data_IF_244281967285
#
_entry.id   IF_244281967285
#
_cell.length_a   1.000
_cell.length_b   1.000
_cell.length_c   1.000
_cell.angle_alpha   90.00
_cell.angle_beta   90.00
_cell.angle_gamma   90.00
#
_symmetry.space_group_name_H-M   'P 1'
#
loop_
_entity.id
_entity.type
_entity.pdbx_description
1 polymer ?
#
# COMPACT_ATOMS: atom_id res chain seq x y z
N UNK A 1 -24.01 -9.07 42.60
CA UNK A 1 -23.10 -9.64 41.62
C UNK A 1 -23.70 -9.32 39.66
N UNK A 2 -22.84 -8.34 39.75
CA UNK A 2 -22.97 -8.14 37.86
C UNK A 2 -22.95 -9.19 36.85
N UNK A 3 -23.52 -10.21 36.02
CA UNK A 3 -23.52 -10.89 35.19
C UNK A 3 -22.50 -9.77 34.15
N UNK A 4 -20.95 -10.25 34.00
CA UNK A 4 -20.23 -9.89 33.16
C UNK A 4 -20.84 -10.62 31.43
N UNK A 5 -21.57 -10.24 30.60
CA UNK A 5 -21.43 -10.64 28.95
C UNK A 5 -20.59 -10.97 28.70
N UNK A 6 -20.39 -12.19 27.68
CA UNK A 6 -19.28 -13.01 27.37
C UNK A 6 -18.19 -11.34 26.35
N UNK A 7 -17.26 -11.11 26.60
CA UNK A 7 -16.29 -10.10 25.52
C UNK A 7 -16.52 -10.65 24.34
N UNK A 8 -16.74 -9.04 23.47
CA UNK A 8 -17.21 -9.47 21.76
C UNK A 8 -15.86 -10.74 21.74
N UNK A 9 -16.50 -11.51 20.62
CA UNK A 9 -15.15 -12.74 20.10
C UNK A 9 -14.50 -12.25 18.96
N UNK A 10 -13.24 -12.30 19.30
CA UNK A 10 -12.24 -11.92 18.10
C UNK A 10 -11.88 -12.36 17.02
N UNK A 11 -11.98 -11.85 15.66
CA UNK A 11 -11.82 -12.40 14.88
C UNK A 11 -10.21 -12.92 14.25
N UNK A 12 -9.91 -13.62 14.03
CA UNK A 12 -8.06 -14.44 14.16
C UNK A 12 -8.07 -14.14 12.20
N UNK A 13 -6.64 -13.59 11.61
CA UNK A 13 -6.10 -13.46 10.64
C UNK A 13 -5.45 -15.05 10.54
N UNK A 14 -5.41 -16.24 9.58
CA UNK A 14 -4.76 -16.95 9.86
C UNK A 14 -3.20 -16.89 9.11
N UNK A 15 -2.90 -16.14 9.62
CA UNK A 15 -1.13 -16.13 9.05
C UNK A 15 -0.36 -17.80 9.58
N UNK A 16 -0.41 -18.85 8.71
CA UNK A 16 0.53 -19.69 8.85
C UNK A 16 2.25 -19.28 7.76
N UNK A 17 2.94 -20.10 7.99
CA UNK A 17 4.16 -19.97 7.39
C UNK A 17 4.11 -20.63 6.17
N UNK A 18 4.40 -20.33 4.84
CA UNK A 18 4.37 -20.68 3.80
C UNK A 18 4.43 -21.96 4.11
N UNK A 19 2.87 -22.46 3.83
CA UNK A 19 2.03 -23.73 2.98
C UNK A 19 2.48 -24.00 1.96
N UNK A 20 2.76 -24.99 1.95
CA UNK A 20 2.99 -25.42 0.68
C UNK A 20 1.57 -27.11 0.32
N UNK A 21 1.27 -27.06 -0.83
CA UNK A 21 0.32 -27.72 -1.19
C UNK A 21 -1.07 -28.28 -0.31
N UNK A 22 -1.39 -28.77 0.58
CA UNK A 22 -2.19 -28.99 1.49
C UNK A 22 -3.22 -27.77 2.21
N UNK A 23 -2.69 -26.94 2.16
CA UNK A 23 -2.58 -25.57 3.35
C UNK A 23 -2.52 -24.44 2.44
N UNK A 24 -2.37 -24.31 1.19
CA UNK A 24 -2.67 -23.35 0.63
C UNK A 24 -4.39 -22.57 0.33
N UNK A 25 -4.92 -22.95 0.87
CA UNK A 25 -6.60 -22.78 1.10
C UNK A 25 -7.21 -22.03 2.75
N UNK A 26 -5.80 -21.75 2.92
CA UNK A 26 -6.08 -22.18 4.88
C UNK A 26 -5.05 -20.81 4.80
N UNK A 27 -4.25 -20.26 4.44
CA UNK A 27 -2.71 -19.32 4.68
C UNK A 27 -2.63 -18.01 3.89
N UNK A 28 -2.32 -16.87 4.29
CA UNK A 28 -2.45 -15.83 3.30
C UNK A 28 -1.25 -16.02 2.64
N UNK A 29 -1.58 -15.63 1.54
CA UNK A 29 -0.34 -15.79 0.58
C UNK A 29 -0.29 -14.31 0.07
N UNK A 30 1.20 -13.92 -0.41
CA UNK A 30 1.18 -12.78 -1.32
C UNK A 30 2.31 -13.07 -2.68
N UNK A 31 2.71 -12.35 -3.69
CA UNK A 31 3.42 -12.54 -4.57
C UNK A 31 3.31 -11.38 -5.32
N UNK A 32 4.47 -11.39 -6.02
CA UNK A 32 4.74 -9.86 -6.96
C UNK A 32 3.71 -9.83 -8.52
N UNK A 33 3.97 -8.23 -8.45
CA UNK A 33 3.05 -8.19 -9.74
C UNK A 33 4.05 -8.60 -10.85
N UNK A 34 3.56 -9.58 -11.83
CA UNK A 34 4.18 -9.69 -12.92
C UNK A 34 4.35 -8.56 -13.90
N UNK A 35 4.19 -7.82 -14.17
CA UNK A 35 4.15 -6.23 -14.77
C UNK A 35 5.59 -6.12 -14.75
N UNK A 36 5.77 -5.65 -13.48
CA UNK A 36 6.91 -4.69 -12.78
C UNK A 36 8.01 -5.77 -12.68
N UNK A 37 8.95 -4.98 -13.06
CA UNK A 37 10.72 -5.65 -12.32
C UNK A 37 10.85 -4.78 -11.03
N UNK A 38 10.29 -6.20 -10.17
CA UNK A 38 10.66 -5.27 -8.64
C UNK A 38 11.26 -6.17 -7.98
N UNK A 39 11.55 -6.01 -6.73
CA UNK A 39 11.71 -7.07 -5.61
C UNK A 39 10.60 -7.58 -5.51
N UNK A 40 10.57 -9.16 -5.18
CA UNK A 40 9.26 -10.24 -4.99
C UNK A 40 9.46 -10.31 -3.11
N UNK A 41 8.03 -10.33 -2.74
CA UNK A 41 7.69 -10.83 -1.57
C UNK A 41 8.56 -11.98 -0.58
N UNK A 42 8.55 -11.92 0.52
CA UNK A 42 9.24 -13.22 0.62
C UNK A 42 8.08 -14.07 0.36
N UNK A 43 8.67 -15.80 0.18
CA UNK A 43 7.77 -16.51 -0.68
C UNK A 43 6.36 -16.58 0.52
N UNK A 44 6.11 -16.45 1.24
CA UNK A 44 5.15 -16.04 1.90
C UNK A 44 5.09 -15.33 3.10
N UNK A 45 4.01 -15.01 3.39
CA UNK A 45 4.02 -13.77 5.05
C UNK A 45 4.38 -14.83 6.41
N UNK A 46 5.27 -14.36 7.06
CA UNK A 46 4.99 -14.67 8.44
C UNK A 46 4.86 -14.07 9.44
N UNK A 47 4.73 -14.12 10.71
CA UNK A 47 3.47 -13.66 11.42
C UNK A 47 4.49 -12.21 12.01
N UNK A 48 5.32 -11.97 11.28
CA UNK A 48 6.32 -10.62 11.81
C UNK A 48 5.69 -9.64 10.20
N UNK A 49 5.18 -10.15 9.51
CA UNK A 49 4.53 -9.16 8.17
C UNK A 49 3.32 -8.50 8.67
N UNK A 50 2.56 -8.87 9.79
CA UNK A 50 1.59 -8.29 10.68
C UNK A 50 1.99 -7.38 11.67
N UNK A 51 2.45 -6.16 12.18
CA UNK A 51 3.20 -5.79 13.26
C UNK A 51 1.64 -5.70 13.96
N UNK A 52 0.91 -5.17 13.91
CA UNK A 52 0.00 -4.85 14.30
C UNK A 52 -1.22 -6.09 15.00
N UNK A 53 -0.45 -7.08 14.71
CA UNK A 53 -1.10 -8.33 15.39
C UNK A 53 -1.16 -8.14 17.27
N UNK A 54 -2.46 -8.18 17.55
CA UNK A 54 -2.69 -8.02 19.24
C UNK A 54 -2.14 -9.36 20.00
N UNK A 55 -2.00 -10.67 19.42
CA UNK A 55 -1.96 -11.62 19.46
C UNK A 55 -1.27 -13.10 18.68
N UNK A 56 -0.22 -13.33 18.91
CA UNK A 56 0.42 -14.00 17.86
C UNK A 56 0.42 -15.58 18.53
N UNK A 57 -0.23 -16.57 17.63
CA UNK A 57 -0.90 -18.01 18.14
C UNK A 57 0.26 -18.80 17.34
N UNK A 58 1.09 -19.73 17.27
CA UNK A 58 0.98 -21.00 16.93
C UNK A 58 0.74 -22.15 16.82
N UNK A 59 0.74 -23.64 16.14
CA UNK A 59 -0.08 -24.90 16.42
C UNK A 59 -0.81 -24.52 16.87
N UNK A 60 -1.66 -24.14 15.77
CA UNK A 60 -3.53 -24.27 15.88
C UNK A 60 -3.89 -25.07 15.17
N UNK A 61 -4.90 -25.55 15.30
CA UNK A 61 -5.25 -26.78 14.50
C UNK A 61 -6.54 -26.21 13.27
N UNK A 62 -6.82 -26.66 11.88
CA UNK A 62 -7.27 -26.40 11.10
C UNK A 62 -8.71 -27.20 11.45
N UNK A 63 -9.99 -26.34 11.51
CA UNK A 63 -10.92 -26.85 11.66
C UNK A 63 -11.20 -28.04 9.95
N UNK A 64 -11.72 -28.96 10.00
CA UNK A 64 -12.25 -29.86 9.19
C UNK A 64 -10.80 -30.32 8.41
N UNK A 65 -9.77 -30.25 8.45
CA UNK A 65 -8.43 -30.98 7.91
C UNK A 65 -7.52 -31.12 8.97
N UNK A 66 -7.73 -32.59 9.32
CA UNK A 66 -6.90 -33.13 10.50
C UNK A 66 -5.50 -33.42 10.07
N UNK A 67 -4.86 -33.20 11.38
CA UNK A 67 -3.16 -32.91 11.04
C UNK A 67 -2.70 -31.67 10.95
N UNK A 68 -3.30 -30.64 10.26
CA UNK A 68 -3.08 -29.25 9.70
C UNK A 68 -2.64 -28.24 10.67
N UNK A 69 -1.49 -27.72 11.02
CA UNK A 69 -0.96 -26.83 11.92
C UNK A 69 -0.91 -25.30 11.54
N UNK A 70 -1.37 -24.38 11.82
CA UNK A 70 -1.58 -23.11 11.18
C UNK A 70 -0.79 -22.03 12.37
N UNK A 71 -0.12 -21.31 12.17
CA UNK A 71 -0.10 -19.92 12.76
C UNK A 71 -1.11 -19.11 12.65
N UNK A 72 -1.35 -17.72 13.21
CA UNK A 72 -2.21 -16.61 13.49
C UNK A 72 -1.53 -15.50 14.20
N UNK A 73 -2.18 -14.40 13.33
CA UNK A 73 -2.41 -13.12 13.79
C UNK A 73 -3.46 -12.66 14.35
N UNK A 74 -3.73 -12.32 15.53
CA UNK A 74 -5.07 -11.99 16.21
C UNK A 74 -5.50 -10.71 15.93
N UNK A 75 -6.24 -10.00 15.09
CA UNK A 75 -5.92 -8.33 15.22
C UNK A 75 -7.51 -7.92 16.35
N UNK A 76 -7.56 -7.05 16.93
CA UNK A 76 -8.46 -6.81 17.55
C UNK A 76 -9.53 -6.04 16.55
N UNK A 77 -11.03 -6.44 16.93
CA UNK A 77 -12.05 -6.17 16.20
C UNK A 77 -12.77 -5.30 16.92
N UNK A 78 -13.65 -3.99 16.83
CA UNK A 78 -14.24 -2.97 16.68
C UNK A 78 -15.83 -3.02 15.91
N UNK A 79 -16.79 -2.96 16.47
CA UNK A 79 -17.83 -2.27 15.79
C UNK A 79 -17.98 -1.04 15.40
N UNK A 80 -18.01 -0.72 14.03
CA UNK A 80 -18.05 1.00 13.16
C UNK A 80 -19.57 0.84 13.45
N UNK A 81 -20.07 1.59 13.61
CA UNK A 81 -21.51 2.08 14.45
C UNK A 81 -22.17 2.85 13.11
N UNK A 82 -21.17 3.87 12.83
CA UNK A 82 -21.34 4.65 11.25
C UNK A 82 -21.94 3.17 10.42
N UNK A 83 -20.95 2.41 10.01
CA UNK A 83 -20.90 1.59 8.87
C UNK A 83 -22.03 0.40 9.10
N UNK A 84 -21.90 0.51 10.47
CA UNK A 84 -22.99 -1.16 11.21
C UNK A 84 -22.68 -2.20 10.93
N UNK A 85 -20.59 -2.31 11.14
CA UNK A 85 -20.66 -3.39 10.71
C UNK A 85 -19.18 -3.84 11.57
N UNK A 86 -18.72 -5.18 12.22
CA UNK A 86 -17.16 -5.03 12.36
C UNK A 86 -16.48 -5.22 11.75
N UNK A 87 -15.26 -4.33 12.24
CA UNK A 87 -14.23 -4.22 11.46
C UNK A 87 -12.82 -4.14 12.38
N UNK A 88 -11.98 -4.62 11.62
CA UNK A 88 -10.30 -4.15 12.33
C UNK A 88 -9.47 -3.75 10.91
N UNK A 89 -8.43 -2.73 11.41
CA UNK A 89 -7.12 -2.89 10.75
C UNK A 89 -6.00 -3.85 10.54
N UNK A 90 -5.56 -4.03 9.49
CA UNK A 90 -4.58 -5.12 9.67
C UNK A 90 -3.91 -4.81 8.43
N UNK A 91 -2.70 -4.09 9.36
CA UNK A 91 -1.53 -3.54 8.65
C UNK A 91 -0.54 -5.20 8.31
N UNK A 92 -0.15 -4.36 6.83
CA UNK A 92 1.10 -5.81 6.48
C UNK A 92 2.55 -5.17 5.99
N UNK A 93 3.57 -5.58 6.46
CA UNK A 93 4.86 -5.28 5.77
C UNK A 93 5.46 -6.35 4.48
N UNK A 94 5.27 -5.56 3.60
CA UNK A 94 5.60 -6.76 2.30
C UNK A 94 6.78 -6.69 2.26
N UNK A 95 7.90 -5.85 3.16
CA UNK A 95 9.61 -5.35 3.10
C UNK A 95 9.35 -4.45 1.71
N UNK A 96 10.44 -5.29 1.19
CA UNK A 96 10.80 -3.85 -0.38
C UNK A 96 10.13 -4.30 -1.24
N UNK A 97 9.23 -4.80 -0.95
CA UNK A 97 8.11 -5.40 -2.65
C UNK A 97 7.05 -4.46 -3.25
N UNK A 98 6.98 -4.36 -4.54
CA UNK A 98 6.35 -2.93 -5.32
C UNK A 98 4.46 -3.65 -5.33
N UNK A 99 4.09 -2.79 -4.80
CA UNK A 99 2.52 -3.49 -4.94
C UNK A 99 2.39 -5.17 -5.34
N UNK A 100 2.58 -5.71 -4.25
CA UNK A 100 2.30 -7.19 -4.29
C UNK A 100 1.01 -7.45 -3.83
N UNK A 101 0.40 -8.72 -4.80
CA UNK A 101 -0.75 -9.20 -4.58
C UNK A 101 -0.84 -9.52 -3.24
N UNK A 102 -2.00 -9.84 -2.53
CA UNK A 102 -2.37 -10.34 -1.28
C UNK A 102 -3.55 -11.23 -1.56
N UNK A 103 -3.65 -12.23 -1.25
CA UNK A 103 -4.78 -13.18 -0.44
C UNK A 103 -4.63 -13.46 1.07
N UNK A 104 -6.40 -12.56 1.59
CA UNK A 104 -6.09 -12.66 3.11
C UNK A 104 -6.50 -14.29 3.38
N UNK A 105 -6.45 -14.94 4.11
CA UNK A 105 -6.68 -16.12 4.59
C UNK A 105 -7.15 -15.83 6.23
N UNK A 106 -8.71 -15.46 6.48
CA UNK A 106 -9.15 -15.20 7.28
C UNK A 106 -10.06 -16.27 8.56
N UNK A 107 -10.17 -16.11 9.58
CA UNK A 107 -11.04 -17.21 10.58
C UNK A 107 -11.30 -16.26 11.75
N UNK A 108 -12.57 -16.61 12.67
CA UNK A 108 -12.29 -16.71 13.94
C UNK A 108 -11.39 -16.88 15.02
N UNK A 109 -11.11 -15.94 15.82
CA UNK A 109 -10.07 -16.57 16.62
C UNK A 109 -10.56 -16.31 18.31
N UNK A 110 -10.79 -17.29 18.80
CA UNK A 110 -10.80 -17.33 20.18
C UNK A 110 -9.71 -17.42 21.12
N UNK A 111 -8.98 -16.73 21.71
CA UNK A 111 -7.62 -17.29 22.68
C UNK A 111 -7.74 -18.43 23.59
N UNK A 112 -8.91 -18.00 24.15
CA UNK A 112 -9.28 -18.19 25.70
C UNK A 112 -9.80 -19.03 25.60
N UNK A 113 -10.50 -19.92 24.46
CA UNK A 113 -10.84 -21.22 23.52
C UNK A 113 -10.34 -22.23 24.40
N UNK A 114 -11.22 -23.58 23.94
CA UNK A 114 -10.73 -24.82 24.68
C UNK A 114 -9.79 -25.34 23.92
N UNK A 115 -8.34 -25.42 24.40
CA UNK A 115 -7.08 -26.28 24.01
C UNK A 115 -6.37 -27.83 24.31
N UNK A 116 -6.65 -28.89 23.91
CA UNK A 116 -6.42 -29.93 24.44
C UNK A 116 -5.39 -30.81 23.70
N UNK A 117 -5.16 -31.61 23.93
CA UNK A 117 -4.50 -32.55 23.07
C UNK A 117 -5.56 -33.37 21.81
N UNK A 118 -6.48 -33.70 22.23
CA UNK A 118 -7.18 -34.30 21.64
C UNK A 118 -8.31 -33.07 20.67
N UNK A 119 -8.78 -31.63 21.03
CA UNK A 119 -9.32 -30.46 21.03
C UNK A 119 -8.85 -29.79 20.67
N UNK A 120 -8.98 -28.68 19.55
CA UNK A 120 -8.74 -27.34 19.33
C UNK A 120 -9.93 -26.91 19.00
N UNK A 121 -10.12 -25.56 19.76
CA UNK A 121 -11.35 -25.09 18.82
C UNK A 121 -11.64 -23.43 18.93
N UNK A 122 -9.79 -23.18 19.12
CA UNK A 122 -9.88 -21.96 18.79
C UNK A 122 -9.61 -20.77 17.45
N UNK A 123 -10.39 -21.95 16.79
CA UNK A 123 -10.30 -21.00 15.27
C UNK A 123 -11.55 -21.61 14.43
N UNK A 124 -12.37 -21.06 14.06
CA UNK A 124 -13.58 -21.13 13.15
C UNK A 124 -12.92 -21.73 11.73
N UNK A 125 -13.57 -22.73 10.57
CA UNK A 125 -13.30 -22.32 9.70
C UNK A 125 -12.72 -21.02 9.16
N UNK A 126 -11.55 -21.04 7.88
CA UNK A 126 -10.87 -20.51 6.96
C UNK A 126 -11.38 -20.18 6.07
N UNK A 127 -11.58 -18.68 5.32
CA UNK A 127 -12.47 -18.38 4.28
C UNK A 127 -11.34 -17.44 3.83
N UNK A 128 -11.23 -17.78 2.42
CA UNK A 128 -10.17 -16.55 1.58
C UNK A 128 -10.81 -14.98 1.37
N UNK A 129 -10.34 -14.12 0.71
CA UNK A 129 -10.58 -13.10 0.41
C UNK A 129 -9.89 -13.20 -0.85
N UNK A 130 -10.83 -12.02 -1.49
CA UNK A 130 -9.90 -12.14 -2.85
C UNK A 130 -9.07 -11.32 -2.71
N UNK A 131 -7.96 -11.17 -3.60
CA UNK A 131 -6.66 -10.51 -4.15
C UNK A 131 -7.06 -9.01 -3.94
N UNK A 132 -5.97 -8.18 -3.25
CA UNK A 132 -5.46 -7.15 -2.95
C UNK A 132 -4.06 -6.98 -3.52
N UNK A 133 -4.01 -5.34 -4.03
CA UNK A 133 -2.28 -5.03 -3.91
C UNK A 133 -2.09 -4.31 -2.47
N UNK A 134 -0.96 -4.44 -1.79
CA UNK A 134 -0.50 -3.74 -1.07
C UNK A 134 0.31 -2.24 -1.62
N UNK A 135 -0.10 -1.41 -1.30
CA UNK A 135 0.16 -0.09 -1.44
C UNK A 135 1.87 0.19 -1.20
N UNK A 136 2.87 0.48 -1.29
CA UNK A 136 3.92 0.86 -1.54
C UNK A 136 4.22 2.57 -0.59
N UNK A 137 4.85 2.22 0.49
CA UNK A 137 4.93 3.04 1.52
C UNK A 137 5.70 4.61 0.57
N UNK A 138 5.32 5.41 0.39
CA UNK A 138 6.04 7.25 0.25
C UNK A 138 6.12 8.02 1.72
N UNK A 139 7.66 8.17 1.48
CA UNK A 139 7.96 9.60 2.43
C UNK A 139 8.09 10.74 1.46
N UNK A 140 7.32 11.66 1.56
CA UNK A 140 7.38 12.80 0.86
C UNK A 140 7.78 14.54 2.16
N UNK A 141 9.12 15.09 0.90
CA UNK A 141 9.29 16.47 1.82
C UNK A 141 9.16 17.66 1.33
N UNK A 142 8.94 18.56 1.60
CA UNK A 142 9.27 20.13 1.16
C UNK A 142 10.25 20.67 2.14
N UNK A 143 11.25 20.53 1.66
CA UNK A 143 12.47 22.08 1.78
C UNK A 143 12.03 23.35 1.62
N UNK A 144 12.20 24.19 2.14
CA UNK A 144 11.68 25.41 1.78
C UNK A 144 13.51 26.05 1.40
N UNK A 145 13.63 26.77 0.47
CA UNK A 145 14.93 27.79 -0.05
C UNK A 145 14.37 29.18 1.17
N UNK A 146 15.74 29.05 1.75
CA UNK A 146 16.02 30.42 2.55
C UNK A 146 15.87 31.70 2.16
N UNK A 147 17.23 31.69 0.88
CA UNK A 147 17.25 32.81 0.22
C UNK A 147 16.24 33.21 -0.73
N UNK A 148 15.47 32.56 -1.37
CA UNK A 148 13.95 32.92 -2.27
C UNK A 148 12.74 32.45 -2.01
N UNK A 149 12.61 32.97 -1.44
CA UNK A 149 10.93 32.45 -1.02
C UNK A 149 9.99 32.01 -1.77
N UNK A 150 10.08 31.68 -3.04
CA UNK A 150 9.58 30.82 -3.90
C UNK A 150 10.11 29.67 -4.07
N UNK A 151 11.05 29.59 -3.96
CA UNK A 151 12.11 28.01 -4.05
C UNK A 151 11.66 27.20 -3.13
N UNK A 152 11.28 25.92 -3.37
CA UNK A 152 10.81 24.69 -2.79
C UNK A 152 11.13 23.31 -3.34
N UNK A 153 12.27 22.87 -2.80
CA UNK A 153 12.94 21.15 -2.65
C UNK A 153 11.50 20.08 -2.28
N UNK A 154 10.82 19.26 -3.37
CA UNK A 154 10.41 18.62 -2.98
C UNK A 154 10.82 17.27 -3.54
N UNK A 155 10.95 16.60 -2.36
CA UNK A 155 11.61 14.84 -2.26
C UNK A 155 10.55 13.93 -2.13
N UNK A 156 10.56 12.98 -2.94
CA UNK A 156 9.99 11.63 -2.40
C UNK A 156 10.75 10.05 -2.31
N UNK A 157 10.70 9.34 -1.70
CA UNK A 157 11.19 8.39 -1.36
C UNK A 157 10.45 6.98 -1.24
N UNK A 158 10.51 6.00 -1.60
CA UNK A 158 9.85 4.82 -0.91
C UNK A 158 10.05 3.78 -1.98
N UNK A 159 9.72 2.31 -2.04
CA UNK A 159 10.09 1.15 -2.96
C UNK A 159 9.12 1.29 -4.11
N UNK A 160 10.70 0.62 -5.38
CA UNK A 160 9.76 1.16 -6.96
C UNK A 160 9.92 -0.55 -7.26
N UNK A 161 9.23 -0.40 -8.95
CA UNK A 161 10.00 -1.17 -9.46
C UNK A 161 11.39 -0.78 -10.33
N UNK A 162 12.22 -1.27 -10.70
CA UNK A 162 12.89 -1.39 -11.74
C UNK A 162 13.25 -0.97 -13.04
N UNK A 163 11.52 -1.48 -13.82
CA UNK A 163 11.31 -1.54 -15.45
C UNK A 163 10.51 -1.79 -15.07
N UNK A 164 9.37 -1.86 -16.56
CA UNK A 164 8.74 -2.59 -17.55
C UNK A 164 8.76 -2.91 -18.87
N UNK A 165 8.03 -3.57 -19.49
CA UNK A 165 7.61 -3.39 -21.29
C UNK A 165 8.09 -2.04 -21.44
N UNK A 166 7.84 -1.13 -20.60
CA UNK A 166 7.67 0.23 -21.32
C UNK A 166 9.62 0.95 -21.12
N UNK A 167 10.37 0.28 -20.77
CA UNK A 167 11.63 0.23 -20.58
C UNK A 167 11.97 0.68 -18.93
N UNK A 168 13.21 0.61 -18.84
CA UNK A 168 14.76 0.39 -17.21
C UNK A 168 14.33 1.76 -16.80
N UNK A 169 13.18 2.03 -15.89
CA UNK A 169 13.46 2.98 -15.14
C UNK A 169 12.20 2.59 -13.77
N UNK A 170 12.36 3.61 -12.44
CA UNK A 170 10.84 3.54 -11.90
C UNK A 170 10.20 4.27 -12.31
N UNK A 171 8.69 4.62 -11.53
CA UNK A 171 8.04 5.31 -11.68
C UNK A 171 8.06 6.45 -12.08
N UNK A 172 7.52 7.28 -12.80
CA UNK A 172 7.86 8.97 -13.23
C UNK A 172 6.67 9.70 -12.13
N UNK A 173 7.21 10.42 -11.41
CA UNK A 173 6.59 11.12 -9.94
C UNK A 173 6.53 12.70 -10.52
N UNK A 174 5.80 13.51 -10.24
CA UNK A 174 5.00 14.51 -10.68
C UNK A 174 4.76 15.79 -9.54
N UNK A 175 5.46 17.19 -9.59
CA UNK A 175 4.46 17.87 -8.72
C UNK A 175 4.16 18.73 -9.47
N UNK A 176 3.06 18.98 -9.11
CA UNK A 176 2.01 20.12 -9.49
C UNK A 176 1.83 21.57 -8.64
N UNK A 177 2.52 22.77 -9.03
CA UNK A 177 2.03 23.53 -7.78
C UNK A 177 0.58 24.03 -8.19
N UNK A 178 0.08 23.82 -6.76
CA UNK A 178 -1.70 24.34 -6.91
C UNK A 178 -1.76 25.77 -5.70
N UNK A 179 -2.23 26.93 -6.48
CA UNK A 179 -2.80 27.88 -5.49
C UNK A 179 -4.11 28.16 -4.87
N UNK A 180 -4.52 28.54 -4.02
CA UNK A 180 -5.92 28.25 -3.18
C UNK A 180 -6.36 29.87 -3.70
N UNK A 181 -7.76 29.67 -4.07
CA UNK A 181 -8.22 30.73 -4.33
C UNK A 181 -9.12 31.24 -3.54
N UNK A 182 -9.11 33.19 -3.18
CA UNK A 182 -9.44 33.62 -2.18
C UNK A 182 -11.12 33.36 -1.82
N UNK A 183 -11.94 33.19 -0.70
CA UNK A 183 -13.25 33.17 -0.70
C UNK A 183 -13.97 31.86 -0.72
N UNK A 184 -13.10 30.57 -1.59
CA UNK A 184 -13.71 29.11 -1.38
C UNK A 184 -12.81 28.77 -0.32
N UNK A 185 -13.84 27.73 0.15
CA UNK A 185 -13.23 26.58 1.37
C UNK A 185 -13.15 24.89 0.39
N UNK A 186 -12.57 24.50 1.06
CA UNK A 186 -12.25 22.88 1.03
C UNK A 186 -11.58 22.69 -0.34
N UNK A 187 -11.45 21.24 -1.04
CA UNK A 187 -10.69 20.85 -1.83
C UNK A 187 -10.66 21.52 -3.30
N UNK A 188 -11.84 22.10 -3.58
CA UNK A 188 -12.35 22.75 -4.34
C UNK A 188 -11.61 24.07 -4.86
N UNK A 189 -10.99 24.68 -3.85
CA UNK A 189 -10.31 25.89 -3.80
C UNK A 189 -9.04 25.96 -4.42
N UNK A 190 -8.27 24.71 -4.23
CA UNK A 190 -7.28 24.51 -5.09
C UNK A 190 -7.15 24.48 -6.80
N UNK A 191 -6.40 25.25 -7.19
CA UNK A 191 -6.37 25.11 -9.36
C UNK A 191 -4.95 25.07 -9.05
N UNK A 192 -4.25 23.90 -9.96
CA UNK A 192 -3.21 24.16 -10.81
C UNK A 192 -3.02 25.83 -11.20
N UNK A 193 -1.19 25.90 -11.01
CA UNK A 193 -0.59 27.50 -11.57
C UNK A 193 -0.62 26.94 -12.94
N UNK A 194 -0.67 27.91 -13.13
CA UNK A 194 -0.01 27.57 -15.26
C UNK A 194 1.21 27.49 -15.23
N UNK A 195 1.99 26.14 -16.13
CA UNK A 195 3.21 25.88 -16.45
C UNK A 195 3.80 25.70 -15.03
N UNK A 196 3.23 25.26 -14.09
CA UNK A 196 4.16 24.74 -12.38
C UNK A 196 3.75 23.44 -12.53
N UNK A 197 3.94 22.54 -13.35
CA UNK A 197 4.70 21.12 -13.20
C UNK A 197 5.95 20.71 -13.25
N UNK A 198 6.45 19.93 -13.01
CA UNK A 198 7.91 19.28 -12.75
C UNK A 198 7.53 18.13 -12.48
N UNK A 199 8.63 17.37 -13.72
CA UNK A 199 8.81 15.82 -13.58
C UNK A 199 10.11 15.70 -12.45
N UNK A 200 10.37 15.00 -11.35
CA UNK A 200 11.10 14.84 -10.20
C UNK A 200 12.23 14.10 -11.02
N UNK A 201 13.63 14.39 -10.68
CA UNK A 201 14.55 13.90 -11.02
C UNK A 201 14.91 12.61 -10.19
N UNK A 202 15.12 10.99 -10.36
CA UNK A 202 15.12 10.37 -9.64
C UNK A 202 16.65 9.96 -9.19
N UNK A 203 16.63 9.14 -8.24
CA UNK A 203 18.18 8.43 -8.39
C UNK A 203 17.84 7.29 -7.34
N UNK A 204 18.55 5.79 -7.57
CA UNK A 204 18.21 4.64 -6.53
C UNK A 204 19.11 4.71 -5.24
N UNK A 205 18.69 4.66 -4.48
CA UNK A 205 19.33 4.44 -2.86
C UNK A 205 19.51 3.17 -2.72
N UNK A 206 19.25 2.01 -3.27
CA UNK A 206 19.17 0.53 -3.50
C UNK A 206 18.40 -0.54 -4.42
N UNK A 207 18.59 -1.30 -4.58
CA UNK A 207 18.06 -2.33 -5.45
C UNK A 207 16.16 -1.86 -5.34
N UNK A 208 15.78 -1.77 -4.58
CA UNK A 208 14.15 -1.64 -4.46
C UNK A 208 13.80 -0.13 -3.81
N UNK A 209 14.49 0.87 -3.02
CA UNK A 209 14.49 2.08 -2.87
C UNK A 209 14.99 2.87 -3.87
N UNK A 210 14.07 4.27 -4.27
CA UNK A 210 14.35 5.33 -5.36
C UNK A 210 14.11 6.34 -4.40
N UNK A 211 14.52 7.75 -4.20
CA UNK A 211 14.61 8.92 -4.09
C UNK A 211 14.16 9.76 -5.56
N UNK A 212 13.14 10.30 -5.19
CA UNK A 212 12.82 11.22 -6.38
C UNK A 212 12.92 12.77 -5.61
N UNK A 213 13.37 13.75 -6.66
CA UNK A 213 13.76 15.22 -6.25
C UNK A 213 13.69 16.14 -7.09
N UNK A 214 13.27 17.18 -6.99
CA UNK A 214 13.19 18.15 -7.61
C UNK A 214 12.86 19.77 -6.84
N UNK A 215 13.00 21.13 -7.54
CA UNK A 215 12.45 22.25 -7.25
C UNK A 215 11.39 22.88 -8.20
N UNK A 216 10.51 22.62 -6.99
CA UNK A 216 9.07 23.97 -7.45
C UNK A 216 9.82 24.94 -7.40
N UNK A 217 9.06 26.33 -8.41
CA UNK A 217 8.98 27.69 -8.40
C UNK A 217 7.47 28.40 -8.02
N UNK A 218 6.89 28.55 -6.94
CA UNK A 218 6.02 29.39 -6.54
C UNK A 218 5.47 30.87 -7.76
N UNK A 219 4.48 30.80 -8.17
CA UNK A 219 3.83 32.44 -8.95
C UNK A 219 4.73 33.71 -7.99
N UNK A 220 4.55 33.47 -6.53
CA UNK A 220 5.01 34.59 -5.69
C UNK A 220 5.32 34.49 -4.41
N UNK A 221 6.01 34.86 -3.83
CA UNK A 221 6.41 34.45 -2.32
C UNK A 221 5.35 33.40 -1.60
N UNK A 222 6.35 32.23 -0.88
CA UNK A 222 5.01 31.37 -0.61
C UNK A 222 4.22 32.28 1.00
N UNK A 223 4.60 33.06 1.58
CA UNK A 223 3.80 34.40 2.51
C UNK A 223 2.71 35.16 2.25
N UNK A 224 2.75 35.42 0.72
CA UNK A 224 1.63 36.20 0.20
C UNK A 224 0.23 35.22 -0.31
N UNK A 225 0.43 34.02 -0.43
CA UNK A 225 -0.51 33.15 -0.70
C UNK A 225 -0.42 31.70 -0.28
N UNK A 226 -1.73 31.09 0.17
CA UNK A 226 -1.72 29.45 0.42
C UNK A 226 -1.14 29.04 -1.11
N UNK A 227 -0.15 28.04 -0.80
CA UNK A 227 0.37 27.05 -2.09
C UNK A 227 -0.08 25.37 -1.72
N UNK A 228 -0.37 24.77 -2.21
CA UNK A 228 0.38 23.16 -2.03
C UNK A 228 0.84 22.50 -3.39
N UNK A 229 1.79 21.62 -3.03
CA UNK A 229 2.69 20.58 -4.26
C UNK A 229 1.59 19.49 -3.87
N UNK A 230 0.76 19.42 -5.43
CA UNK A 230 0.05 17.83 -5.84
C UNK A 230 1.28 16.91 -6.15
N UNK A 231 1.80 16.12 -5.57
CA UNK A 231 2.36 14.58 -5.55
C UNK A 231 1.67 14.06 -6.63
N UNK A 232 2.22 13.37 -7.80
CA UNK A 232 1.25 12.17 -8.50
C UNK A 232 2.63 11.20 -9.01
N UNK A 233 2.26 10.20 -8.67
CA UNK A 233 3.56 9.21 -9.31
C UNK A 233 2.51 8.34 -10.21
N UNK A 234 2.93 7.99 -11.42
CA UNK A 234 2.38 7.17 -12.69
C UNK A 234 3.69 6.01 -12.65
N UNK A 235 2.61 4.56 -13.00
CA UNK A 235 3.00 3.57 -13.56
C UNK A 235 3.44 4.03 -14.88
N UNK A 236 4.71 3.35 -15.89
CA UNK A 236 4.61 3.46 -17.17
C UNK A 236 4.92 1.97 -17.90
N UNK A 237 3.87 1.82 -18.51
CA UNK A 237 3.68 0.42 -19.37
C UNK A 237 3.42 0.77 -21.38
N UNK A 238 3.74 -0.34 -21.41
CA UNK A 238 3.24 -0.88 -22.61
C UNK A 238 1.65 -1.09 -23.40
N UNK A 239 1.05 0.14 -23.79
CA UNK A 239 -0.07 -0.32 -24.33
C UNK A 239 -0.24 -0.69 -25.99
N UNK A 240 -1.25 -1.23 -26.17
CA UNK A 240 -1.75 -1.46 -27.70
C UNK A 240 -1.90 -0.48 -28.29
N UNK A 241 -2.17 0.79 -27.84
CA UNK A 241 -2.95 2.00 -28.53
C UNK A 241 -2.39 1.87 -29.56
N UNK A 242 -3.32 2.91 -31.02
CA UNK A 242 -2.50 3.00 -32.34
C UNK A 242 -1.98 4.21 -32.04
N UNK A 243 -0.34 3.86 -32.29
CA UNK A 243 0.23 5.45 -32.51
C UNK A 243 -0.53 6.37 -33.08
N UNK A 244 -0.76 7.44 -32.97
CA UNK A 244 -1.28 8.97 -33.65
C UNK A 244 -1.07 9.22 -34.86
N UNK A 245 0.62 8.78 -35.15
CA UNK A 245 1.62 9.04 -36.35
C UNK A 245 1.63 7.55 -37.13
N UNK A 246 0.70 7.37 -38.36
CA UNK A 246 1.08 6.29 -38.72
C UNK A 246 2.16 6.30 -39.94
N UNK A 247 3.35 5.36 -39.37
CA UNK A 247 4.26 5.37 -39.91
C UNK A 247 4.21 3.35 -39.66
N UNK A 248 4.74 3.06 -40.77
CA UNK A 248 4.68 1.28 -40.90
C UNK A 248 5.89 0.67 -39.80
N UNK A 249 6.69 1.28 -38.77
CA UNK A 249 6.83 0.58 -37.87
C UNK A 249 5.66 0.53 -36.65
N UNK A 250 5.91 -0.28 -35.78
CA UNK A 250 4.66 -0.73 -34.78
C UNK A 250 5.42 -0.39 -33.73
N UNK A 251 5.50 1.03 -33.50
CA UNK A 251 6.42 1.41 -31.97
C UNK A 251 5.29 1.33 -31.02
N UNK A 252 5.56 0.20 -30.47
CA UNK A 252 4.69 0.36 -29.01
C UNK A 252 4.50 1.61 -28.15
N UNK A 253 2.88 1.83 -27.79
CA UNK A 253 2.85 3.19 -27.55
C UNK A 253 3.08 3.30 -25.69
N UNK A 254 3.60 4.05 -24.88
CA UNK A 254 4.04 4.14 -23.24
C UNK A 254 2.32 4.97 -22.90
N UNK A 255 1.78 4.18 -22.14
CA UNK A 255 0.81 4.84 -21.32
C UNK A 255 1.04 4.69 -19.93
N UNK A 256 0.24 5.71 -19.03
CA UNK A 256 1.00 6.12 -17.57
C UNK A 256 -0.31 5.73 -16.89
N UNK A 257 -0.33 5.24 -15.78
CA UNK A 257 -1.32 5.20 -14.43
C UNK A 257 -0.70 5.64 -13.10
N UNK A 258 -1.97 6.42 -12.93
CA UNK A 258 -2.11 6.92 -11.09
C UNK A 258 -1.90 6.21 -10.31
N UNK A 259 -0.87 5.84 -9.50
CA UNK A 259 -1.37 5.01 -8.66
C UNK A 259 -1.30 5.87 -7.30
N UNK A 260 -0.44 7.04 -6.80
CA UNK A 260 -0.45 7.35 -6.03
C UNK A 260 -0.33 9.06 -6.12
N UNK A 261 -1.15 10.15 -5.06
CA UNK A 261 -1.57 11.15 -5.38
C UNK A 261 -1.37 11.63 -3.67
N UNK A 262 -0.51 12.56 -3.71
CA UNK A 262 -0.47 12.97 -2.14
C UNK A 262 -0.45 14.92 -2.13
N UNK A 263 -0.34 15.38 -1.05
CA UNK A 263 -0.75 17.30 -1.08
C UNK A 263 0.28 17.28 0.11
N UNK A 264 1.68 18.45 -0.08
CA UNK A 264 2.25 18.98 0.78
C UNK A 264 2.08 20.70 0.84
N UNK A 265 1.12 20.96 1.85
CA UNK A 265 1.05 22.34 2.09
C UNK A 265 2.51 23.08 1.93
N UNK A 266 2.28 24.31 2.04
CA UNK A 266 3.98 24.66 0.96
C UNK A 266 3.99 26.19 1.79
#
# INVERSE_FOLDING_TARGET
MVNQAPGPAIPAMVAAPAATGRLDKYTTRWGADPLWMADAPQAAPTLDAFPRASVKETDLSVPGLPGAKVAVAGHQVHYDRDRQLWCCDIEMDPGTAYFPFVQLALARFQPNSLKTRDRDCKLSGVVLADFAQLLPDRTATAVFDQADKRKVTVSVAGAAYRGSKAGKRPPLVEVTVQSKRPGVEGELAWLPVKDATVELEHRWLSDANVLWTGTITLPQDRDAAEFRALIREYELYQSDRPSPTVTTAVIPQIDRRLVYADVLKL
#
